data_IF_820926591463
#
_entry.id   IF_820926591463
#
_cell.length_a   1.000
_cell.length_b   1.000
_cell.length_c   1.000
_cell.angle_alpha   90.00
_cell.angle_beta   90.00
_cell.angle_gamma   90.00
#
_symmetry.space_group_name_H-M   'P 1'
#
loop_
_entity.id
_entity.type
_entity.pdbx_description
1 polymer ?
#
# COMPACT_ATOMS: atom_id res chain seq x y z
N UNK A 1 -8.28 45.47 -10.61
CA UNK A 1 -7.33 44.80 -11.15
C UNK A 1 -6.46 44.55 -9.95
N UNK A 2 -6.57 42.98 -9.21
CA UNK A 2 -6.28 42.70 -8.02
C UNK A 2 -5.36 41.20 -8.25
N UNK A 3 -3.88 41.74 -8.11
CA UNK A 3 -3.17 40.71 -8.47
C UNK A 3 -3.04 39.81 -6.85
N UNK A 4 -3.68 38.48 -6.29
CA UNK A 4 -3.40 37.61 -5.59
C UNK A 4 -1.99 37.15 -6.14
N UNK A 5 -1.58 37.59 -5.00
CA UNK A 5 0.14 36.95 -4.97
C UNK A 5 -0.14 35.42 -3.77
N UNK A 6 -0.27 34.29 -4.18
CA UNK A 6 -0.38 33.47 -4.00
C UNK A 6 1.40 32.83 -3.18
N UNK A 7 1.09 33.16 -1.44
CA UNK A 7 2.42 32.94 -0.61
C UNK A 7 2.24 31.13 -1.00
N UNK A 8 3.63 30.82 -1.20
CA UNK A 8 3.99 29.46 -1.64
C UNK A 8 4.66 29.31 -0.33
N UNK A 9 3.93 28.71 0.65
CA UNK A 9 4.69 28.22 2.19
C UNK A 9 5.60 26.79 1.65
N UNK A 10 7.12 27.64 1.69
CA UNK A 10 8.06 26.65 2.12
C UNK A 10 8.25 25.84 3.43
N UNK A 11 7.49 24.90 3.66
CA UNK A 11 7.85 24.28 4.51
C UNK A 11 9.31 24.25 4.68
N UNK A 12 10.10 24.80 5.82
CA UNK A 12 10.97 24.37 6.22
C UNK A 12 11.76 23.04 6.55
N UNK A 13 12.48 22.64 5.78
CA UNK A 13 13.49 21.55 6.65
C UNK A 13 13.81 21.52 7.68
N UNK A 14 13.04 20.38 8.54
CA UNK A 14 13.46 20.12 9.62
C UNK A 14 15.03 20.75 10.25
N UNK A 15 15.42 21.49 11.01
CA UNK A 15 16.55 22.05 10.87
C UNK A 15 17.25 21.12 12.11
N UNK A 16 18.58 20.61 12.14
CA UNK A 16 19.25 20.07 12.76
C UNK A 16 19.33 19.83 14.04
N UNK A 17 18.99 18.50 14.67
CA UNK A 17 19.13 17.77 16.00
C UNK A 17 20.26 18.78 16.81
N UNK A 18 20.24 18.40 18.23
CA UNK A 18 20.92 20.16 18.82
C UNK A 18 22.36 18.74 19.23
N UNK A 19 22.87 17.66 18.72
CA UNK A 19 23.75 16.84 18.91
C UNK A 19 25.05 16.23 17.61
N UNK A 20 24.28 17.36 16.66
CA UNK A 20 25.01 17.18 15.12
C UNK A 20 25.05 15.87 14.42
N UNK A 21 23.95 14.62 14.77
CA UNK A 21 23.83 13.62 14.16
C UNK A 21 22.21 13.42 14.00
N UNK A 22 21.93 14.29 13.15
CA UNK A 22 20.59 13.43 12.76
C UNK A 22 20.63 12.14 12.07
N UNK A 23 19.09 11.43 13.25
CA UNK A 23 19.09 9.80 12.36
C UNK A 23 19.00 9.65 10.90
N UNK A 24 19.65 8.92 10.18
CA UNK A 24 19.35 8.43 9.02
C UNK A 24 18.02 8.28 8.67
N UNK A 25 17.31 8.98 7.73
CA UNK A 25 15.46 8.32 7.20
C UNK A 25 15.67 7.55 6.34
N UNK A 26 15.01 6.52 6.27
CA UNK A 26 14.71 5.86 5.47
C UNK A 26 12.91 5.63 5.45
N UNK A 27 12.58 6.11 4.08
CA UNK A 27 11.21 6.14 3.13
C UNK A 27 10.62 4.54 2.58
N UNK A 28 9.66 4.26 3.04
CA UNK A 28 9.38 2.99 2.52
C UNK A 28 7.86 3.09 1.91
N UNK A 29 7.66 3.56 0.77
CA UNK A 29 6.15 3.41 -0.27
C UNK A 29 5.62 2.19 -0.69
N UNK A 30 5.03 2.19 0.17
CA UNK A 30 3.50 0.37 -0.14
C UNK A 30 3.73 0.16 1.36
N UNK A 31 2.32 -0.52 1.89
CA UNK A 31 2.97 -1.10 3.16
C UNK A 31 2.47 -2.93 2.88
N UNK A 32 2.16 -3.23 1.63
CA UNK A 32 1.97 -4.70 0.96
C UNK A 32 3.03 -5.33 1.97
N UNK A 33 3.25 -6.79 1.64
CA UNK A 33 4.14 -7.60 2.60
C UNK A 33 5.48 -7.57 2.12
N UNK A 34 5.90 -6.70 1.25
CA UNK A 34 7.52 -6.36 1.13
C UNK A 34 7.58 -5.01 1.75
N UNK A 35 6.96 -3.96 1.66
CA UNK A 35 7.19 -2.67 2.54
C UNK A 35 6.82 -2.83 3.72
N UNK A 36 6.03 -3.28 4.20
CA UNK A 36 5.92 -3.65 5.40
C UNK A 36 6.93 -4.44 6.20
N UNK A 37 6.88 -5.47 5.67
CA UNK A 37 8.20 -6.20 6.17
C UNK A 37 9.51 -5.49 6.29
N UNK A 38 10.26 -4.58 4.93
CA UNK A 38 10.91 -3.84 5.30
C UNK A 38 11.01 -2.71 6.52
N UNK A 39 10.16 -2.15 6.47
CA UNK A 39 9.77 -0.69 7.40
C UNK A 39 9.92 -1.12 8.71
N UNK A 40 9.51 -2.48 9.19
CA UNK A 40 9.22 -3.16 10.52
C UNK A 40 10.96 -3.69 10.80
N UNK A 41 11.28 -4.40 9.86
CA UNK A 41 12.97 -5.01 10.34
C UNK A 41 13.99 -3.49 10.17
N UNK A 42 14.41 -2.59 9.04
CA UNK A 42 14.83 -1.72 9.73
C UNK A 42 14.21 -1.00 10.43
N UNK A 43 13.35 -0.81 11.13
CA UNK A 43 13.20 -0.10 12.40
C UNK A 43 13.61 -1.22 13.79
N UNK A 44 13.11 -2.44 13.36
CA UNK A 44 13.50 -3.34 14.43
C UNK A 44 15.53 -3.23 15.03
N UNK A 45 16.03 -3.79 13.22
CA UNK A 45 17.08 -4.17 13.58
C UNK A 45 18.27 -3.02 13.81
N UNK A 46 17.80 -1.39 13.73
CA UNK A 46 18.72 -0.52 13.58
C UNK A 46 18.16 -0.02 15.06
N UNK A 47 17.50 -0.61 16.10
CA UNK A 47 17.37 -0.30 17.50
C UNK A 47 17.12 1.44 17.88
N UNK A 48 16.24 1.83 16.93
CA UNK A 48 16.39 3.38 17.23
C UNK A 48 17.15 4.35 16.34
N UNK A 49 18.06 3.49 15.73
CA UNK A 49 19.15 4.27 15.37
C UNK A 49 18.77 5.21 13.70
N UNK A 50 17.46 4.65 13.56
CA UNK A 50 17.21 4.70 11.72
C UNK A 50 15.55 5.55 12.19
N UNK A 51 15.29 6.78 11.88
CA UNK A 51 13.82 6.98 11.05
C UNK A 51 13.18 6.20 10.23
N UNK A 52 11.95 5.57 10.51
CA UNK A 52 11.55 4.76 9.21
C UNK A 52 10.12 4.95 9.61
N UNK A 53 10.00 5.88 8.13
CA UNK A 53 8.71 6.29 7.47
C UNK A 53 7.82 5.28 6.63
N UNK A 54 6.89 4.72 6.84
CA UNK A 54 5.69 3.82 5.85
C UNK A 54 4.83 4.89 5.39
N UNK A 55 4.68 4.88 4.20
CA UNK A 55 3.56 5.60 3.55
C UNK A 55 2.66 4.80 3.08
N UNK A 56 1.48 4.56 3.05
CA UNK A 56 0.50 3.55 3.10
C UNK A 56 -0.52 4.20 2.92
N UNK A 57 -1.60 4.44 2.08
CA UNK A 57 -2.68 5.11 2.09
C UNK A 57 -4.00 3.88 2.44
N UNK A 58 -3.97 2.93 2.62
CA UNK A 58 -5.19 1.98 3.39
C UNK A 58 -4.68 1.80 4.54
N UNK A 59 -5.73 1.68 5.69
CA UNK A 59 -5.83 1.13 6.97
C UNK A 59 -5.34 0.01 7.49
N UNK A 60 -5.82 -0.90 6.38
CA UNK A 60 -5.35 -2.47 6.55
C UNK A 60 -5.09 -3.10 5.31
N UNK A 61 -4.05 -3.94 5.52
CA UNK A 61 -3.49 -4.73 4.24
C UNK A 61 -4.15 -5.88 4.47
N UNK A 62 -4.78 -6.61 3.40
CA UNK A 62 -5.48 -7.76 3.01
C UNK A 62 -4.62 -8.66 1.95
N UNK A 63 -3.99 -9.90 2.73
CA UNK A 63 -3.03 -10.57 2.45
C UNK A 63 -3.52 -11.91 0.92
N UNK A 64 -3.37 -11.48 -0.57
CA UNK A 64 -3.66 -12.43 -1.29
C UNK A 64 -3.47 -14.10 -1.06
N UNK A 65 -2.40 -14.03 0.13
CA UNK A 65 -1.98 -15.71 -0.36
C UNK A 65 -2.74 -16.67 0.48
N UNK A 66 -3.81 -16.06 1.78
CA UNK A 66 -4.41 -16.87 1.80
C UNK A 66 -5.90 -16.83 1.34
N UNK A 67 -5.96 -16.29 0.24
CA UNK A 67 -7.56 -16.45 -0.39
C UNK A 67 -8.13 -17.12 -0.67
N UNK A 68 -7.61 -18.19 -0.96
CA UNK A 68 -8.45 -19.55 -1.38
C UNK A 68 -8.77 -20.41 0.00
N UNK A 69 -8.04 -20.20 1.42
CA UNK A 69 -8.70 -20.40 2.28
C UNK A 69 -9.90 -19.86 2.74
N UNK A 70 -9.86 -18.59 2.28
CA UNK A 70 -11.21 -18.09 2.73
C UNK A 70 -12.51 -18.03 1.87
N UNK A 71 -11.89 -18.39 0.08
CA UNK A 71 -13.08 -19.20 -0.43
C UNK A 71 -13.31 -20.20 0.14
N UNK A 72 -12.88 -21.44 0.14
CA UNK A 72 -12.74 -22.70 1.06
C UNK A 72 -13.56 -22.55 2.02
N UNK A 73 -13.67 -21.69 2.69
CA UNK A 73 -14.29 -21.68 4.46
C UNK A 73 -13.27 -21.80 5.38
N UNK A 74 -12.26 -22.46 5.03
CA UNK A 74 -11.46 -22.67 6.16
C UNK A 74 -11.24 -21.48 6.81
N UNK A 75 -10.80 -20.07 6.54
CA UNK A 75 -10.64 -18.81 6.99
C UNK A 75 -11.53 -17.66 7.31
N UNK A 76 -11.78 -16.75 7.47
CA UNK A 76 -12.73 -15.91 7.56
C UNK A 76 -11.74 -14.25 6.39
N UNK A 77 -12.39 -13.45 6.42
CA UNK A 77 -11.91 -12.50 6.01
C UNK A 77 -11.22 -11.61 6.85
N UNK A 78 -11.41 -11.55 7.83
CA UNK A 78 -10.64 -10.43 8.88
C UNK A 78 -9.17 -11.42 9.42
N UNK A 79 -8.98 -12.81 9.00
CA UNK A 79 -7.75 -13.67 9.36
C UNK A 79 -7.10 -12.87 8.30
N UNK A 80 -7.27 -12.70 7.17
CA UNK A 80 -6.66 -11.64 6.25
C UNK A 80 -6.03 -10.37 6.37
N UNK A 81 -6.62 -10.04 7.23
CA UNK A 81 -6.62 -8.06 7.63
C UNK A 81 -5.63 -8.43 8.31
N UNK A 82 -4.58 -7.26 8.29
CA UNK A 82 -3.82 -7.16 9.31
C UNK A 82 -3.26 -5.15 8.78
N UNK A 83 -3.55 -4.85 10.28
CA UNK A 83 -3.35 -3.45 10.46
C UNK A 83 -1.97 -2.83 10.61
N UNK A 84 -1.57 -1.76 10.49
CA UNK A 84 -0.61 -0.75 10.55
C UNK A 84 0.05 -0.79 12.28
N UNK A 85 -0.87 -0.85 13.30
CA UNK A 85 -0.52 -0.39 14.24
C UNK A 85 0.45 -1.46 14.86
N UNK A 86 0.89 -3.07 15.08
CA UNK A 86 2.09 -3.51 15.27
C UNK A 86 3.48 -2.87 14.89
N UNK A 87 3.17 -2.38 13.94
CA UNK A 87 4.40 -1.74 13.04
C UNK A 87 4.51 -0.34 13.14
N UNK A 88 3.52 0.28 13.83
CA UNK A 88 3.68 1.36 14.62
C UNK A 88 4.33 1.48 15.71
N UNK A 89 4.09 1.12 16.52
CA UNK A 89 4.03 0.40 17.99
C UNK A 89 5.75 -0.34 18.08
N UNK A 90 6.27 -0.47 16.54
CA UNK A 90 7.38 -0.83 16.46
C UNK A 90 8.70 -0.41 16.12
N UNK A 91 8.31 1.37 16.56
CA UNK A 91 8.82 2.45 16.05
C UNK A 91 9.21 3.05 14.66
N UNK A 92 7.99 2.59 13.64
CA UNK A 92 7.86 3.07 12.36
C UNK A 92 6.64 3.57 12.85
N UNK A 93 7.33 5.43 11.95
CA UNK A 93 6.05 6.46 11.39
C UNK A 93 5.50 5.62 10.33
N UNK A 94 3.76 5.63 10.47
CA UNK A 94 3.20 5.18 9.45
C UNK A 94 2.40 6.39 9.15
N UNK A 95 1.93 6.41 7.89
CA UNK A 95 1.49 8.11 7.24
C UNK A 95 0.68 7.38 6.26
N UNK A 96 -1.01 7.18 6.44
CA UNK A 96 -1.94 6.90 5.55
C UNK A 96 -2.21 8.06 4.67
N UNK A 97 -1.43 7.53 3.69
CA UNK A 97 -1.56 8.47 2.32
C UNK A 97 -0.83 8.43 1.07
N UNK A 98 -1.46 8.82 -0.01
CA UNK A 98 -0.74 8.35 -1.34
C UNK A 98 0.51 8.86 -1.48
N UNK A 99 1.58 8.43 -1.36
CA UNK A 99 2.90 8.90 -2.40
C UNK A 99 2.52 8.90 -3.83
N UNK A 100 2.46 10.37 -4.65
CA UNK A 100 2.05 11.10 -5.35
C UNK A 100 3.53 11.52 -6.39
N UNK A 101 4.63 11.36 -6.16
CA UNK A 101 6.04 11.86 -6.68
C UNK A 101 7.12 11.47 -6.08
N UNK A 102 8.58 11.26 -6.51
CA UNK A 102 9.71 11.16 -5.83
C UNK A 102 10.43 12.23 -6.43
N UNK A 103 10.78 13.49 -5.84
CA UNK A 103 11.83 14.18 -6.43
C UNK A 103 13.46 13.82 -5.68
N UNK A 104 14.15 12.95 -6.78
CA UNK A 104 15.28 12.52 -6.43
C UNK A 104 16.46 13.46 -5.94
N UNK A 105 16.54 15.23 -6.27
CA UNK A 105 17.60 15.98 -6.17
C UNK A 105 17.15 16.60 -4.99
N UNK A 106 15.90 16.94 -4.53
CA UNK A 106 15.46 17.43 -3.11
C UNK A 106 15.22 16.36 -2.48
N UNK A 107 15.75 15.16 -2.26
CA UNK A 107 15.02 13.65 -1.73
C UNK A 107 13.84 13.90 -0.51
N UNK A 108 12.85 13.87 -1.44
CA UNK A 108 11.38 14.03 -0.67
C UNK A 108 10.48 12.99 -1.94
N UNK A 109 9.18 12.77 -1.14
CA UNK A 109 8.60 11.84 -1.63
C UNK A 109 7.23 13.06 -1.54
N UNK A 110 6.71 13.28 -2.74
CA UNK A 110 5.15 14.02 -2.51
C UNK A 110 3.99 13.21 -2.49
N UNK A 111 3.36 13.82 -1.24
CA UNK A 111 1.99 13.14 -1.05
C UNK A 111 0.49 13.87 -1.71
N UNK A 112 -0.34 13.09 -1.50
CA UNK A 112 -1.51 13.68 -2.32
C UNK A 112 -2.00 14.66 -1.22
N UNK A 113 -1.53 15.00 -0.22
CA UNK A 113 -2.66 15.50 0.92
C UNK A 113 -1.51 17.11 0.67
N UNK A 114 -0.68 17.06 -0.15
CA UNK A 114 0.10 18.24 -0.16
C UNK A 114 1.49 18.50 0.59
N UNK A 115 1.68 17.28 1.54
CA UNK A 115 2.73 17.46 2.43
C UNK A 115 3.96 16.69 1.46
N UNK A 116 5.28 16.58 1.98
CA UNK A 116 6.21 16.14 1.62
C UNK A 116 7.23 15.38 2.72
N UNK A 117 7.90 14.15 2.63
CA UNK A 117 8.70 13.27 3.73
C UNK A 117 10.07 13.23 2.74
N UNK A 118 10.67 13.89 3.56
CA UNK A 118 11.69 13.81 3.53
C UNK A 118 13.10 12.14 3.84
N UNK A 119 13.64 11.82 2.56
CA UNK A 119 14.54 10.95 3.19
C UNK A 119 15.99 10.71 2.65
N UNK A 120 16.64 9.97 2.88
CA UNK A 120 18.05 9.46 3.23
C UNK A 120 18.20 8.65 2.26
N UNK A 121 17.90 7.76 2.29
CA UNK A 121 17.14 6.17 1.60
C UNK A 121 15.65 6.10 1.49
N UNK A 122 15.31 5.65 0.05
CA UNK A 122 14.09 5.16 -0.57
C UNK A 122 13.60 3.56 -0.33
N UNK A 123 12.83 2.94 -0.08
CA UNK A 123 12.10 1.69 -1.00
C UNK A 123 10.97 1.99 -1.54
N UNK A 124 10.74 1.32 -2.73
CA UNK A 124 9.69 1.08 -3.69
C UNK A 124 9.14 -0.25 -3.42
N UNK A 125 7.88 0.00 -2.66
CA UNK A 125 7.23 -1.20 -2.83
C UNK A 125 5.52 -1.22 -3.28
N UNK A 126 4.93 -0.51 -3.80
CA UNK A 126 4.03 -0.43 -4.59
C UNK A 126 3.19 -1.22 -4.83
N UNK A 127 3.60 -2.32 -4.91
CA UNK A 127 3.03 -3.66 -5.12
C UNK A 127 2.46 -3.67 -6.78
N UNK A 128 1.22 -4.16 -7.11
CA UNK A 128 0.85 -5.01 -8.33
C UNK A 128 -0.53 -3.96 -8.41
N UNK A 129 -0.79 -3.68 -9.78
CA UNK A 129 -2.31 -3.46 -10.42
C UNK A 129 -2.40 -4.06 -11.42
N UNK A 130 -3.89 -3.77 -12.18
CA UNK A 130 -4.34 -4.60 -13.05
C UNK A 130 -3.80 -3.57 -14.27
N UNK A 131 -3.51 -4.20 -15.44
CA UNK A 131 -3.23 -3.68 -16.84
C UNK A 131 -4.57 -3.54 -17.45
N UNK A 132 -5.38 -2.26 -17.31
CA UNK A 132 -6.93 -2.15 -18.29
C UNK A 132 -7.23 -2.60 -19.71
N UNK A 133 -7.74 -3.48 -19.64
CA UNK A 133 -8.07 -4.13 -20.96
C UNK A 133 -7.38 -5.21 -21.56
N UNK A 134 -6.18 -5.72 -20.37
CA UNK A 134 -5.48 -6.95 -20.83
C UNK A 134 -6.02 -7.85 -21.30
N UNK A 135 -7.23 -8.37 -20.69
CA UNK A 135 -8.08 -9.62 -21.15
C UNK A 135 -9.29 -8.87 -22.24
N UNK A 136 -9.44 -9.46 -23.04
CA UNK A 136 -10.63 -8.90 -23.86
C UNK A 136 -11.97 -9.05 -23.51
N UNK A 137 -13.08 -7.65 -23.03
CA UNK A 137 -14.34 -7.98 -22.26
C UNK A 137 -14.16 -8.11 -20.91
N UNK A 138 -12.90 -8.20 -20.40
CA UNK A 138 -12.67 -7.62 -19.09
C UNK A 138 -11.68 -6.22 -18.54
N UNK A 139 -12.56 -5.36 -17.73
CA UNK A 139 -11.71 -3.94 -17.34
C UNK A 139 -12.04 -3.66 -15.58
N UNK A 140 -11.54 -2.85 -15.33
CA UNK A 140 -11.70 -2.33 -13.92
C UNK A 140 -13.15 -1.97 -13.75
N UNK A 141 -14.13 -1.78 -14.51
CA UNK A 141 -15.17 -1.82 -14.39
C UNK A 141 -16.00 -2.88 -14.35
N UNK A 142 -15.79 -3.94 -14.93
CA UNK A 142 -16.27 -5.41 -14.38
C UNK A 142 -16.01 -6.46 -13.60
N UNK A 143 -15.28 -5.44 -12.90
CA UNK A 143 -15.14 -6.34 -11.30
C UNK A 143 -15.72 -6.84 -10.98
N UNK A 144 -17.22 -5.95 -10.97
CA UNK A 144 -18.55 -6.59 -9.63
C UNK A 144 -19.24 -7.52 -10.32
N UNK A 145 -18.90 -7.87 -11.95
CA UNK A 145 -19.51 -8.72 -12.11
C UNK A 145 -18.72 -10.26 -12.54
N UNK A 146 -17.36 -9.57 -12.80
CA UNK A 146 -15.78 -11.11 -12.96
C UNK A 146 -15.57 -10.21 -11.97
N UNK A 147 -15.32 -10.75 -10.34
CA UNK A 147 -13.96 -10.81 -9.37
C UNK A 147 -13.20 -11.28 -9.28
N UNK A 148 -12.03 -11.23 -8.82
CA UNK A 148 -10.42 -11.74 -8.87
C UNK A 148 -9.92 -12.00 -7.33
N UNK A 149 -9.31 -12.53 -6.87
CA UNK A 149 -8.59 -13.46 -6.12
C UNK A 149 -7.02 -12.26 -5.64
N UNK A 150 -6.27 -11.88 -6.55
CA UNK A 150 -5.28 -11.28 -6.73
C UNK A 150 -4.97 -10.00 -5.73
N UNK A 151 -5.99 -9.02 -5.52
CA UNK A 151 -5.88 -8.50 -4.19
C UNK A 151 -6.92 -9.11 -3.52
N UNK A 152 -6.55 -8.87 -2.07
CA UNK A 152 -7.47 -9.18 -1.07
C UNK A 152 -8.14 -8.49 -0.39
N UNK A 153 -9.57 -8.71 -0.25
CA UNK A 153 -10.44 -7.62 0.51
C UNK A 153 -11.70 -7.70 -0.29
N UNK A 154 -12.71 -6.97 -1.06
CA UNK A 154 -13.74 -6.70 -0.98
C UNK A 154 -13.71 -7.95 -2.63
N UNK A 155 -13.35 -7.33 -3.48
CA UNK A 155 -13.11 -8.63 -4.45
C UNK A 155 -13.38 -9.97 -4.22
N UNK A 156 -12.87 -10.85 -3.53
CA UNK A 156 -12.26 -11.92 -2.35
C UNK A 156 -13.51 -12.02 -2.05
N UNK A 157 -14.26 -10.92 -1.12
CA UNK A 157 -15.81 -11.18 -0.94
C UNK A 157 -16.79 -11.37 -1.73
N UNK A 158 -17.18 -11.03 -2.77
CA UNK A 158 -17.67 -10.93 -4.13
C UNK A 158 -17.32 -12.37 -4.73
N UNK A 159 -16.40 -12.83 -4.47
CA UNK A 159 -15.83 -13.92 -5.30
C UNK A 159 -16.66 -14.91 -4.70
N UNK A 160 -16.38 -15.07 -3.86
CA UNK A 160 -17.08 -15.79 -2.42
C UNK A 160 -18.65 -15.71 -2.36
N UNK A 161 -18.88 -15.05 -2.11
CA UNK A 161 -20.45 -14.81 -2.35
C UNK A 161 -21.05 -15.34 -3.80
N UNK A 162 -20.35 -15.13 -4.97
CA UNK A 162 -20.79 -15.30 -6.34
C UNK A 162 -20.28 -17.19 -5.97
N UNK A 163 -19.45 -17.47 -5.63
CA UNK A 163 -19.25 -19.11 -5.27
C UNK A 163 -20.43 -19.89 -4.87
N UNK A 164 -20.54 -19.33 -3.66
CA UNK A 164 -21.24 -19.77 -2.34
C UNK A 164 -23.07 -19.41 -3.04
N UNK A 165 -23.74 -19.06 -3.88
CA UNK A 165 -24.73 -18.50 -4.44
C UNK A 165 -24.56 -19.34 -5.77
N UNK A 166 -24.02 -20.16 -6.13
CA UNK A 166 -24.16 -20.69 -7.63
C UNK A 166 -24.68 -22.25 -6.97
N UNK A 167 -25.49 -22.49 -8.10
CA UNK A 167 -26.35 -23.56 -8.08
C UNK A 167 -25.36 -24.71 -8.32
N UNK A 168 -26.39 -25.96 -7.96
CA UNK A 168 -25.34 -27.62 -7.79
C UNK A 168 -25.06 -27.80 -9.30
N UNK A 169 -23.97 -27.83 -9.67
CA UNK A 169 -23.74 -28.19 -11.03
C UNK A 169 -24.10 -26.92 -12.52
N UNK A 170 -23.76 -26.22 -11.18
CA UNK A 170 -23.13 -24.45 -12.14
C UNK A 170 -21.84 -24.92 -12.86
N UNK A 171 -21.68 -23.62 -13.95
CA UNK A 171 -20.19 -23.81 -14.76
C UNK A 171 -19.76 -22.81 -13.64
N UNK A 172 -18.60 -22.94 -13.42
CA UNK A 172 -17.30 -21.76 -12.91
C UNK A 172 -16.21 -22.13 -14.12
N UNK A 173 -15.79 -20.63 -14.52
CA UNK A 173 -15.00 -20.50 -15.16
C UNK A 173 -13.76 -19.60 -14.95
N UNK A 174 -12.50 -20.02 -14.85
CA UNK A 174 -11.37 -19.27 -14.68
C UNK A 174 -10.84 -18.61 -15.92
N UNK A 175 -10.27 -17.44 -16.07
CA UNK A 175 -9.72 -16.82 -17.27
C UNK A 175 -8.44 -16.20 -16.73
N UNK A 176 -7.55 -16.86 -17.31
CA UNK A 176 -5.95 -16.40 -17.05
C UNK A 176 -5.33 -15.11 -18.06
N UNK A 177 -5.17 -14.19 -17.38
CA UNK A 177 -3.64 -13.70 -18.47
C UNK A 177 -3.33 -14.05 -19.40
N UNK A 178 -3.01 -13.43 -20.37
CA UNK A 178 -1.69 -14.45 -21.35
C UNK A 178 -0.61 -13.78 -20.43
N UNK A 179 0.44 -14.80 -20.62
CA UNK A 179 1.76 -14.72 -20.13
C UNK A 179 2.27 -13.49 -20.85
N UNK A 180 2.97 -12.97 -19.88
CA UNK A 180 3.84 -11.33 -20.40
C UNK A 180 5.17 -12.11 -21.31
#
# INVERSE_FOLDING_TARGET
MGNSVIAASTLAAPTVFADGHAKPRVVVVGGGAGGATAARYIAKDSKGEIDVTLVEPSRMYYTCFFSNLYLGGVKNIDDLGHSYGKIAAGGVNVVHDWAVGVDDDTKTVALASGDSVPYDKLILSPGIDFIDGAVEGWNLSSQNAMPHAYKGGSQTELLKAQLSSMPQGGTYAMVAPPNP
#
